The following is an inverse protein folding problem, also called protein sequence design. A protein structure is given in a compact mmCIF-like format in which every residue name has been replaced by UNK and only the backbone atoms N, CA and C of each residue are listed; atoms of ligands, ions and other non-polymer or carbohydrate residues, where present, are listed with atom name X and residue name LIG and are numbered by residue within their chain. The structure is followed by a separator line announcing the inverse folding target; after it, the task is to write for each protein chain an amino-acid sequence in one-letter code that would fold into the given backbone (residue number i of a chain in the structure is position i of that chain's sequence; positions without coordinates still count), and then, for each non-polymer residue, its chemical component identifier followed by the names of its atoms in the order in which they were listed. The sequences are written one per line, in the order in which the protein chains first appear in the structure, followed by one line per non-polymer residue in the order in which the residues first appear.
data_IF_106944974874
#
_entry.id   IF_106944974874
#
_cell.length_a   1.000
_cell.length_b   1.000
_cell.length_c   1.000
_cell.angle_alpha   90.00
_cell.angle_beta   90.00
_cell.angle_gamma   90.00
#
_symmetry.space_group_name_H-M   'P 1'
#
loop_
_entity.id
_entity.type
_entity.pdbx_description
1 polymer ?
#
# COMPACT_ATOMS: atom_id res chain seq x y z
N UNK A 1 -5.19 -28.21 -12.62
CA UNK A 1 -4.45 -27.13 -11.64
C UNK A 1 -5.33 -26.51 -10.36
N UNK A 2 -4.93 -26.96 -9.45
CA UNK A 2 -4.91 -27.12 -8.57
C UNK A 2 -6.00 -25.52 -7.56
N UNK A 3 -7.29 -25.08 -7.36
CA UNK A 3 -7.14 -23.45 -6.96
C UNK A 3 -5.98 -22.66 -6.19
N UNK A 4 -6.03 -23.61 -5.10
CA UNK A 4 -5.01 -22.98 -4.15
C UNK A 4 -3.25 -22.63 -4.74
N UNK A 5 -2.46 -23.35 -5.86
CA UNK A 5 -1.74 -23.23 -6.71
C UNK A 5 -1.86 -21.90 -7.24
N UNK A 6 -2.83 -21.78 -7.99
CA UNK A 6 -3.46 -20.35 -8.86
C UNK A 6 -3.42 -19.28 -7.90
N UNK A 7 -3.96 -19.11 -6.77
CA UNK A 7 -4.05 -18.27 -5.67
C UNK A 7 -2.82 -17.52 -5.66
N UNK A 8 -1.95 -18.81 -5.09
CA UNK A 8 -0.40 -18.56 -4.77
C UNK A 8 0.56 -18.15 -5.72
N UNK A 9 0.23 -18.18 -7.00
CA UNK A 9 1.15 -17.98 -8.29
C UNK A 9 0.25 -16.45 -8.47
N UNK A 10 -0.88 -15.82 -8.29
CA UNK A 10 -1.25 -14.62 -8.61
C UNK A 10 -0.88 -13.99 -7.22
N UNK A 11 -0.70 -14.50 -5.89
CA UNK A 11 0.34 -13.62 -5.04
C UNK A 11 1.53 -13.32 -5.68
N UNK A 12 2.36 -14.14 -5.84
CA UNK A 12 3.94 -14.13 -6.27
C UNK A 12 3.78 -12.77 -7.37
N UNK A 13 3.12 -13.09 -8.34
CA UNK A 13 2.85 -11.54 -9.62
C UNK A 13 2.65 -10.47 -8.80
N UNK A 14 1.27 -10.66 -7.34
CA UNK A 14 1.30 -9.10 -6.91
C UNK A 14 2.45 -8.79 -5.98
N UNK A 15 3.36 -9.76 -5.55
CA UNK A 15 4.79 -9.25 -4.93
C UNK A 15 5.24 -8.50 -5.93
N UNK A 16 5.97 -9.18 -7.04
CA UNK A 16 6.47 -8.61 -8.25
C UNK A 16 6.03 -7.46 -8.84
N UNK A 17 4.99 -7.18 -9.04
CA UNK A 17 3.97 -5.62 -9.14
C UNK A 17 4.13 -4.63 -8.24
N UNK A 18 4.06 -5.42 -6.69
CA UNK A 18 4.60 -3.82 -5.57
C UNK A 18 5.85 -3.67 -5.55
N UNK A 19 6.79 -4.49 -5.94
CA UNK A 19 7.70 -4.22 -6.31
C UNK A 19 8.27 -3.40 -7.38
N UNK A 20 8.29 -3.77 -8.65
CA UNK A 20 8.12 -3.28 -9.87
C UNK A 20 7.41 -1.79 -9.50
N UNK A 21 6.15 -1.55 -9.36
CA UNK A 21 5.81 -0.06 -9.49
C UNK A 21 5.86 0.60 -8.83
N UNK A 22 6.97 0.28 -7.16
CA UNK A 22 6.96 1.12 -6.44
C UNK A 22 8.52 1.47 -6.54
N UNK A 23 9.51 0.81 -7.55
CA UNK A 23 10.65 1.20 -7.74
C UNK A 23 10.86 2.25 -8.45
N UNK A 24 9.49 1.78 -10.06
CA UNK A 24 9.40 2.81 -10.85
C UNK A 24 8.85 3.62 -10.79
N UNK A 25 7.92 4.14 -10.30
CA UNK A 25 7.25 5.49 -9.16
C UNK A 25 8.20 6.54 -8.86
N UNK A 26 9.04 5.48 -7.60
CA UNK A 26 10.32 6.16 -7.16
C UNK A 26 11.53 6.77 -7.93
N UNK A 27 11.93 5.92 -8.91
CA UNK A 27 13.02 6.69 -10.10
C UNK A 27 12.10 7.58 -10.75
N UNK A 28 10.80 7.51 -11.21
CA UNK A 28 10.30 8.38 -11.73
C UNK A 28 10.44 10.34 -10.97
N UNK A 29 10.13 9.83 -9.64
CA UNK A 29 10.17 10.94 -8.52
C UNK A 29 8.95 11.80 -8.78
N UNK A 30 7.86 10.49 -8.81
CA UNK A 30 6.40 10.97 -9.23
C UNK A 30 6.04 11.17 -7.65
N UNK A 31 5.59 12.86 -6.90
CA UNK A 31 5.03 13.06 -5.94
C UNK A 31 3.85 12.56 -5.21
N UNK A 32 3.88 12.34 -4.07
CA UNK A 32 2.65 11.52 -3.71
C UNK A 32 2.30 10.55 -3.99
N UNK A 33 2.67 9.68 -5.15
CA UNK A 33 2.46 8.49 -5.37
C UNK A 33 3.51 7.25 -5.26
N UNK A 34 2.98 6.28 -4.95
CA UNK A 34 4.27 5.11 -4.60
C UNK A 34 3.50 3.89 -5.34
N UNK A 35 2.22 3.21 -5.53
CA UNK A 35 1.76 2.00 -5.99
C UNK A 35 2.25 0.74 -5.38
N UNK A 36 3.21 0.85 -4.23
CA UNK A 36 3.87 -0.58 -4.09
C UNK A 36 2.61 -1.40 -2.98
N UNK A 37 1.48 -1.14 -2.99
CA UNK A 37 0.69 -1.43 -2.47
C UNK A 37 -0.22 -1.83 -3.32
N UNK A 38 -1.24 -1.92 -4.55
CA UNK A 38 -1.70 -2.14 -5.34
C UNK A 38 -2.00 -4.02 -5.27
N UNK A 39 -0.92 -4.48 -5.60
CA UNK A 39 -1.11 -5.89 -5.77
C UNK A 39 -1.13 -6.47 -4.62
N UNK A 40 -1.35 -6.07 -3.44
CA UNK A 40 -1.68 -6.46 -2.00
C UNK A 40 -2.88 -5.67 -2.03
N UNK A 41 -3.90 -5.04 -2.19
CA UNK A 41 -4.92 -4.65 -2.41
C UNK A 41 -5.96 -4.97 -3.36
N UNK A 42 -5.19 -5.76 -4.45
CA UNK A 42 -5.82 -6.86 -5.55
C UNK A 42 -6.26 -8.10 -4.84
N UNK A 43 -5.32 -8.63 -4.32
CA UNK A 43 -5.49 -10.24 -3.46
C UNK A 43 -6.18 -10.15 -2.11
N UNK A 44 -5.88 -9.59 -1.39
CA UNK A 44 -6.85 -8.73 -0.08
C UNK A 44 -8.44 -8.66 -1.23
N UNK A 45 -8.66 -7.87 -1.81
CA UNK A 45 -10.01 -7.60 -2.48
C UNK A 45 -10.75 -8.82 -3.26
N UNK A 46 -10.13 -10.02 -3.78
CA UNK A 46 -10.54 -11.05 -4.25
C UNK A 46 -10.30 -12.54 -3.89
N UNK A 47 -9.06 -12.24 -2.97
CA UNK A 47 -8.66 -13.97 -2.55
C UNK A 47 -8.90 -13.69 -0.99
N UNK A 48 -9.06 -12.31 -0.28
CA UNK A 48 -9.33 -12.36 0.91
C UNK A 48 -8.06 -12.28 1.95
N UNK A 49 -8.44 -12.20 3.01
CA UNK A 49 -7.01 -11.07 4.23
C UNK A 49 -5.94 -12.05 4.01
N UNK A 50 -5.95 -13.44 4.44
CA UNK A 50 -4.86 -14.74 4.59
C UNK A 50 -3.80 -14.23 3.71
N UNK A 51 -4.65 -14.20 2.34
CA UNK A 51 -3.38 -14.08 0.69
C UNK A 51 -3.15 -12.44 0.55
N UNK A 52 -4.15 -11.50 1.49
CA UNK A 52 -3.46 -10.24 1.02
C UNK A 52 -2.65 -9.69 2.23
N UNK A 53 -2.94 -10.36 3.15
CA UNK A 53 -1.57 -10.36 4.37
C UNK A 53 -0.12 -10.85 4.01
N UNK A 54 -0.55 -12.05 3.50
CA UNK A 54 0.94 -13.04 2.71
C UNK A 54 1.77 -12.18 1.64
N UNK A 55 0.71 -11.44 0.91
CA UNK A 55 1.66 -10.71 -0.21
C UNK A 55 1.68 -9.61 -0.02
N UNK A 56 1.52 -8.95 1.47
CA UNK A 56 2.16 -7.51 1.72
C UNK A 56 3.32 -7.79 2.57
N UNK A 57 3.07 -8.54 3.57
CA UNK A 57 4.39 -9.01 4.02
C UNK A 57 4.95 -9.73 3.31
N UNK A 58 5.43 -10.73 2.45
CA UNK A 58 6.50 -10.79 1.64
C UNK A 58 6.63 -9.73 0.62
N UNK A 59 6.24 -9.05 0.11
CA UNK A 59 6.65 -7.44 -0.18
C UNK A 59 7.35 -6.49 0.55
N UNK A 60 7.29 -6.43 1.61
CA UNK A 60 8.49 -5.44 2.71
C UNK A 60 9.52 -6.67 2.71
N UNK A 61 9.22 -8.15 3.26
CA UNK A 61 10.70 -8.92 3.20
C UNK A 61 11.29 -8.78 2.17
N UNK A 62 10.89 -8.63 0.99
CA UNK A 62 11.94 -8.60 -0.67
C UNK A 62 12.48 -7.68 -0.74
N UNK A 63 11.68 -6.45 -0.35
CA UNK A 63 12.28 -4.94 -0.18
C UNK A 63 13.26 -4.78 1.03
N UNK A 64 13.06 -5.77 1.98
CA UNK A 64 14.31 -5.61 2.95
C UNK A 64 15.39 -6.38 2.75
N UNK A 65 15.59 -7.46 1.46
CA UNK A 65 16.62 -8.37 0.88
C UNK A 65 17.34 -7.30 0.09
N UNK A 66 16.22 -6.75 -0.55
CA UNK A 66 17.07 -5.83 -1.82
C UNK A 66 17.29 -4.14 -1.73
N UNK A 67 16.57 -3.75 -0.72
CA UNK A 67 16.47 -2.33 -0.47
C UNK A 67 17.41 -1.73 0.52
N UNK A 68 17.41 -2.42 1.71
CA UNK A 68 17.48 -2.91 2.85
C UNK A 68 16.72 -3.15 3.96
N UNK A 69 17.30 -3.26 4.82
CA UNK A 69 16.56 -3.88 6.80
C UNK A 69 15.45 -2.85 7.09
N UNK A 70 15.71 -1.86 6.12
CA UNK A 70 14.77 -0.94 6.71
C UNK A 70 13.31 -1.13 6.68
N UNK A 71 13.18 -1.10 5.37
CA UNK A 71 11.52 -1.37 4.75
C UNK A 71 11.09 -2.52 5.68
N UNK A 72 11.63 -3.78 6.26
CA UNK A 72 10.55 -4.97 7.06
C UNK A 72 9.65 -4.46 7.63
N UNK A 73 9.79 -3.40 8.96
CA UNK A 73 8.70 -2.88 9.77
C UNK A 73 7.66 -2.19 8.45
N UNK A 74 7.36 -1.64 7.74
CA UNK A 74 6.36 -1.89 7.15
C UNK A 74 5.69 -2.53 6.49
N UNK A 75 6.20 -3.97 6.99
CA UNK A 75 5.16 -5.03 6.59
C UNK A 75 3.78 -5.15 7.30
N UNK A 76 3.75 -4.36 8.60
CA UNK A 76 2.89 -4.12 9.22
C UNK A 76 1.94 -2.50 8.77
N UNK A 77 2.40 -1.61 8.10
CA UNK A 77 1.34 -1.09 7.51
C UNK A 77 0.29 -2.01 5.99
N UNK A 78 1.54 -2.65 4.98
CA UNK A 78 0.79 -3.85 4.49
C UNK A 78 -0.36 -4.84 4.93
N UNK A 79 -0.03 -5.53 6.16
CA UNK A 79 -0.86 -5.93 6.96
C UNK A 79 -2.22 -5.19 7.15
N UNK A 80 -1.95 -3.78 7.83
CA UNK A 80 -2.71 -3.35 7.98
C UNK A 80 -3.79 -2.86 6.73
N UNK A 81 -3.37 -2.60 5.77
CA UNK A 81 -4.10 -2.70 3.89
C UNK A 81 -4.43 -4.04 3.46
N UNK A 82 -4.05 -5.16 3.79
CA UNK A 82 -4.67 -6.29 3.64
C UNK A 82 -5.92 -6.44 4.15
N UNK A 83 -6.09 -6.03 5.65
CA UNK A 83 -7.16 -6.26 6.35
C UNK A 83 -8.01 -5.76 5.92
N UNK A 84 -8.07 -3.88 5.96
CA UNK A 84 -8.98 -3.06 5.66
C UNK A 84 -9.58 -3.23 4.26
N UNK A 85 -9.12 -4.16 3.64
CA UNK A 85 -9.40 -3.90 1.91
C UNK A 85 -9.72 -5.31 1.92
N UNK A 86 -9.41 -6.21 2.87
CA UNK A 86 -10.35 -7.78 2.65
C UNK A 86 -11.67 -7.74 3.70
N UNK A 87 -11.96 -6.78 4.74
CA UNK A 87 -12.90 -6.56 4.91
C UNK A 87 -14.01 -5.98 4.41
N UNK A 88 -13.57 -4.63 4.01
CA UNK A 88 -14.40 -3.27 2.94
C UNK A 88 -15.07 -4.47 1.63
N UNK A 89 -13.98 -5.64 1.00
CA UNK A 89 -14.46 -6.35 -0.29
C UNK A 89 -15.54 -7.78 -0.17
N UNK A 90 -16.03 -7.71 1.06
CA UNK A 90 -16.91 -9.22 1.81
C UNK A 90 -17.80 -9.09 0.65
N UNK A 91 -18.25 -8.07 0.11
CA UNK A 91 -19.56 -7.99 -0.49
C UNK A 91 -19.22 -7.43 -2.49
N UNK A 92 -17.95 -7.67 -2.64
CA UNK A 92 -17.12 -7.25 -3.88
C UNK A 92 -16.72 -6.03 -3.87
N UNK A 93 -15.62 -5.70 -4.74
CA UNK A 93 -15.03 -3.90 -4.49
C UNK A 93 -14.99 -3.56 -5.58
N UNK A 94 -15.96 -2.48 -5.58
CA UNK A 94 -16.13 -1.30 -6.71
C UNK A 94 -15.88 -0.16 -6.23
N UNK A 95 -15.96 1.03 -7.27
CA UNK A 95 -15.19 2.24 -7.02
C UNK A 95 -15.91 2.62 -5.69
N UNK A 96 -17.06 2.94 -5.03
CA UNK A 96 -17.60 3.59 -3.95
C UNK A 96 -16.47 2.68 -3.15
N UNK A 97 -16.29 1.79 -2.61
CA UNK A 97 -16.03 1.04 -1.71
C UNK A 97 -14.04 1.25 -2.00
N UNK A 98 -13.70 1.41 -3.17
CA UNK A 98 -12.51 1.68 -3.18
C UNK A 98 -12.19 2.92 -3.26
N UNK A 99 -12.91 3.90 -3.20
CA UNK A 99 -12.49 5.50 -2.48
C UNK A 99 -13.17 5.07 -0.68
N UNK A 100 -14.11 4.86 -0.39
CA UNK A 100 -13.69 4.26 0.89
C UNK A 100 -12.84 3.62 1.55
N UNK A 101 -12.37 2.84 1.22
CA UNK A 101 -10.83 2.10 1.28
C UNK A 101 -9.44 2.73 1.28
N UNK A 102 -9.60 3.46 0.13
CA UNK A 102 -8.31 4.83 -0.18
C UNK A 102 -8.12 5.92 1.17
N UNK A 103 -9.87 6.11 1.47
CA UNK A 103 -9.80 7.11 2.03
C UNK A 103 -9.29 6.75 4.20
N UNK A 104 -9.61 5.15 4.45
CA UNK A 104 -9.30 4.78 5.26
C UNK A 104 -7.81 4.05 5.57
N UNK A 105 -7.17 3.96 4.37
CA UNK A 105 -6.14 3.66 4.47
C UNK A 105 -4.99 4.83 4.32
N UNK A 106 -5.89 5.94 3.91
CA UNK A 106 -4.98 7.28 3.92
C UNK A 106 -4.52 7.89 5.55
N UNK A 107 -5.56 7.17 6.22
CA UNK A 107 -5.26 7.73 8.10
C UNK A 107 -4.58 6.70 8.62
N UNK A 108 -4.92 5.37 8.37
CA UNK A 108 -4.62 4.75 9.39
C UNK A 108 -3.70 3.51 8.76
N UNK A 109 -2.53 3.87 7.57
CA UNK A 109 -1.34 3.26 7.21
C UNK A 109 -0.48 4.36 7.52
N UNK A 110 -0.32 5.48 8.05
CA UNK A 110 0.32 6.71 8.67
C UNK A 110 0.47 6.46 10.32
N UNK A 111 -0.98 5.72 10.79
CA UNK A 111 -1.11 6.20 11.74
C UNK A 111 0.40 4.98 12.99
N UNK A 112 0.68 3.92 11.70
CA UNK A 112 1.44 2.84 11.91
C UNK A 112 2.37 3.21 11.26
N UNK A 113 2.66 4.00 10.45
CA UNK A 113 4.06 3.94 9.49
C UNK A 113 4.92 5.43 9.71
N UNK A 114 3.93 6.31 10.25
CA UNK A 114 4.66 7.61 11.15
C UNK A 114 5.69 7.51 12.28
N UNK A 115 5.39 6.36 13.19
CA UNK A 115 6.29 6.11 14.55
C UNK A 115 7.60 5.22 13.59
N UNK A 116 7.32 4.19 12.67
CA UNK A 116 8.24 3.41 12.10
C UNK A 116 8.99 4.63 11.55
N UNK A 117 8.89 5.20 10.79
CA UNK A 117 9.58 6.48 9.81
C UNK A 117 10.72 7.37 10.93
N UNK A 118 9.63 7.71 12.31
CA UNK A 118 10.57 8.61 13.33
C UNK A 118 11.15 7.85 13.80
N UNK A 119 11.48 6.50 14.15
CA UNK A 119 12.35 5.44 14.72
C UNK A 119 13.71 5.24 13.75
N UNK A 120 13.34 5.00 12.45
CA UNK A 120 14.33 4.50 11.92
C UNK A 120 14.93 5.83 11.21
N UNK A 121 14.34 7.35 10.31
CA UNK A 121 14.73 7.79 10.05
C UNK A 121 14.75 9.10 10.79
N UNK A 122 14.05 9.51 11.84
CA UNK A 122 14.06 10.77 12.19
C UNK A 122 13.04 11.54 11.38
N UNK A 123 11.93 10.79 11.22
CA UNK A 123 10.53 11.34 10.15
C UNK A 123 10.59 11.71 9.15
N UNK A 124 12.45 11.54 8.41
CA UNK A 124 12.64 11.92 6.94
C UNK A 124 12.34 10.89 5.95
N UNK A 125 12.23 10.43 5.06
CA UNK A 125 12.22 9.57 3.88
C UNK A 125 13.13 9.52 2.84
N UNK A 126 13.56 10.70 2.48
CA UNK A 126 14.04 11.27 1.51
C UNK A 126 12.77 11.07 0.76
N UNK A 127 11.68 10.87 0.40
CA UNK A 127 10.19 10.73 -0.47
C UNK A 127 9.73 12.23 -0.71
N UNK A 128 8.58 12.29 -1.51
CA UNK A 128 7.93 13.32 -1.69
C UNK A 128 7.34 14.06 -0.50
N UNK A 129 7.04 13.30 0.13
CA UNK A 129 6.36 13.91 1.20
C UNK A 129 7.16 14.59 2.25
N UNK A 130 8.63 14.41 2.17
CA UNK A 130 9.49 15.44 3.04
C UNK A 130 9.53 16.27 3.12
N UNK A 131 8.90 17.18 1.89
CA UNK A 131 8.62 18.26 1.66
C UNK A 131 7.53 19.15 2.35
N UNK A 132 5.98 18.17 2.56
CA UNK A 132 5.36 18.54 3.25
C UNK A 132 5.81 18.41 5.13
N UNK A 133 6.61 17.88 5.47
CA UNK A 133 7.05 17.65 6.71
C UNK A 133 7.84 18.74 7.17
N UNK A 134 9.03 19.18 6.23
CA UNK A 134 9.68 20.19 6.35
C UNK A 134 8.94 21.41 6.64
N UNK A 135 8.00 21.84 5.95
CA UNK A 135 6.80 23.29 5.94
C UNK A 135 6.34 22.88 7.22
N UNK A 136 5.58 21.60 7.69
CA UNK A 136 4.98 21.55 9.10
C UNK A 136 5.87 21.87 9.99
N UNK A 137 7.23 21.00 10.01
CA UNK A 137 8.27 21.93 10.93
C UNK A 137 8.69 22.78 10.89
N UNK A 138 9.20 23.57 9.55
CA UNK A 138 8.75 25.17 9.90
C UNK A 138 7.79 25.99 10.85
N UNK A 139 6.67 25.30 10.51
CA UNK A 139 5.61 25.86 11.37
C UNK A 139 5.53 25.72 12.84
N UNK A 140 6.01 25.15 12.99
CA UNK A 140 6.54 24.79 14.71
C UNK A 140 5.99 24.03 15.28
N UNK A 141 5.27 22.81 14.16
CA UNK A 141 4.96 21.20 14.93
C UNK A 141 5.98 20.58 15.07
N UNK A 142 5.33 19.60 15.62
CA UNK A 142 6.39 18.56 16.92
C UNK A 142 6.63 17.78 15.65
N UNK A 143 8.02 16.43 15.16
CA UNK A 143 8.40 15.89 14.61
C UNK A 143 7.49 14.46 13.73
N UNK A 144 6.76 13.90 15.33
CA UNK A 144 5.71 13.05 15.27
C UNK A 144 4.59 13.68 14.27
N UNK A 145 4.00 14.65 15.02
CA UNK A 145 2.65 15.42 13.99
C UNK A 145 2.91 15.44 12.11
N UNK A 146 4.32 16.02 12.25
CA UNK A 146 4.83 16.45 10.81
C UNK A 146 5.06 15.43 10.32
N UNK A 147 5.68 14.36 10.55
CA UNK A 147 6.22 12.95 10.16
C UNK A 147 4.25 12.15 9.58
N UNK A 148 3.69 12.63 10.68
CA UNK A 148 2.48 11.94 10.42
C UNK A 148 1.32 12.43 9.06
N UNK A 149 0.89 14.00 9.05
CA UNK A 149 0.42 14.27 8.27
C UNK A 149 1.08 14.19 7.03
N UNK A 150 2.20 14.84 6.78
CA UNK A 150 3.43 14.32 5.25
C UNK A 150 3.00 13.12 5.15
N UNK A 151 3.17 12.43 5.75
CA UNK A 151 2.52 10.67 5.38
C UNK A 151 0.93 10.58 5.05
N UNK A 152 0.15 11.24 5.91
CA UNK A 152 -1.27 11.32 5.16
C UNK A 152 -1.50 12.16 3.81
N UNK A 153 -0.82 12.61 3.95
CA UNK A 153 -0.95 13.91 2.76
C UNK A 153 -0.46 12.88 1.65
N UNK A 154 0.56 11.98 1.29
CA UNK A 154 1.03 10.92 0.21
C UNK A 154 -0.16 9.94 -0.05
N UNK A 155 0.08 9.26 1.43
CA UNK A 155 -0.53 8.24 1.18
C UNK A 155 -2.55 8.45 0.96
N UNK A 156 -3.29 10.32 1.13
CA UNK A 156 -4.00 10.52 0.42
C UNK A 156 -4.23 10.07 -1.30
N UNK A 157 -3.37 10.47 -1.83
CA UNK A 157 -3.34 10.39 -3.40
C UNK A 157 -2.76 9.09 -3.83
N UNK A 158 -1.68 8.46 -3.51
CA UNK A 158 -1.47 6.83 -3.18
C UNK A 158 -2.74 5.92 -3.48
N UNK A 159 -3.02 5.88 -1.82
CA UNK A 159 -4.02 4.84 -1.90
C UNK A 159 -5.51 5.15 -2.07
N UNK A 160 -6.07 5.98 -2.25
CA UNK A 160 -6.80 6.23 -3.35
C UNK A 160 -7.09 6.07 -4.98
N UNK A 161 -5.68 6.33 -5.20
CA UNK A 161 -5.50 6.06 -7.06
C UNK A 161 -5.48 4.51 -7.37
N UNK A 162 -4.76 3.98 -6.05
CA UNK A 162 -4.25 2.56 -6.02
C UNK A 162 -5.34 1.71 -5.45
N UNK A 163 -6.12 1.98 -5.23
CA UNK A 163 -7.46 1.45 -4.88
C UNK A 163 -8.36 1.82 -5.92
N UNK A 164 -8.84 2.71 -6.35
CA UNK A 164 -9.77 3.14 -7.49
C UNK A 164 -9.13 2.02 -9.12
N UNK A 165 -7.36 2.08 -9.30
CA UNK A 165 -7.26 1.62 -10.51
C UNK A 165 -7.32 0.10 -10.21
N UNK A 166 -7.44 -0.33 -8.78
CA UNK A 166 -7.53 -2.02 -8.64
C UNK A 166 -9.15 -2.28 -9.01
N UNK A 167 -10.23 -1.39 -8.68
CA UNK A 167 -11.59 -1.38 -8.66
C UNK A 167 -11.84 -1.66 -9.94
N UNK A 168 -10.97 -0.68 -11.11
CA UNK A 168 -10.81 -0.75 -12.74
C UNK A 168 -10.60 -1.67 -12.79
N UNK A 169 -9.03 -2.26 -12.90
CA UNK A 169 -8.78 -3.84 -13.05
C UNK A 169 -9.95 -4.77 -12.91
N UNK A 170 -10.15 -5.07 -11.62
CA UNK A 170 -10.96 -6.42 -11.41
C UNK A 170 -12.54 -5.65 -12.40
N UNK A 171 -12.93 -5.16 -12.99
CA UNK A 171 -13.71 -4.71 -13.85
C UNK A 171 -13.55 -5.55 -14.87
N UNK A 172 -12.27 -5.28 -15.50
CA UNK A 172 -11.63 -5.97 -16.95
C UNK A 172 -12.16 -7.11 -17.15
N UNK A 173 -12.73 -6.90 -18.54
CA UNK A 173 -13.43 -8.46 -18.92
C UNK A 173 -12.28 -9.59 -18.61
N UNK A 174 -10.92 -9.28 -18.72
CA UNK A 174 -9.81 -10.33 -19.06
C UNK A 174 -9.83 -10.77 -17.61
N UNK A 175 -9.61 -10.01 -16.56
CA UNK A 175 -9.56 -10.16 -15.43
C UNK A 175 -10.85 -11.02 -14.29
N UNK A 176 -12.04 -11.07 -15.43
CA UNK A 176 -13.14 -12.01 -14.81
C UNK A 176 -12.94 -13.41 -14.68
N UNK A 177 -11.74 -13.95 -15.62
CA UNK A 177 -11.27 -15.23 -15.70
C UNK A 177 -10.65 -15.62 -14.44
N UNK A 178 -9.71 -14.82 -13.55
CA UNK A 178 -9.16 -14.95 -12.50
C UNK A 178 -9.23 -14.19 -11.31
N UNK A 179 -10.50 -13.78 -11.25
CA UNK A 179 -11.72 -13.16 -10.20
C UNK A 179 -12.39 -14.95 -9.79
N UNK A 180 -12.23 -15.63 -8.62
CA UNK A 180 -13.30 -16.33 -8.21
C UNK A 180 -13.92 -15.60 -6.92
N UNK A 181 -15.38 -15.47 -8.25
CA UNK A 181 -16.27 -15.00 -7.08
C UNK A 181 -16.84 -16.40 -5.95
#
# INVERSE_FOLDING_TARGET
MNSKAKVIAMCAIAVGLNVVLGEAVSMLRIPLLFLDTMGTIFIAANFGMGYGILTGVTTNLLMGLIGGVTAIPFALVNVAVAIIVALLAKNGFGFGKAVIAGLLLAFICPMIGAPIRLALFGGFTGSGTDVVIMALRASGKEMISATYWGAVTGNLVDKIVSCLLVAWFIKLPQMKRFVVK
#
